data_IF_158147347690
#
_entry.id   IF_158147347690
#
_cell.length_a   1.000
_cell.length_b   1.000
_cell.length_c   1.000
_cell.angle_alpha   90.00
_cell.angle_beta   90.00
_cell.angle_gamma   90.00
#
_symmetry.space_group_name_H-M   'P 1'
#
loop_
_entity.id
_entity.type
_entity.pdbx_description
1 polymer ?
#
# COMPACT_ATOMS: atom_id res chain seq x y z
N UNK A 1 25.17 -38.96 -8.29
CA UNK A 1 25.93 -37.94 -8.58
C UNK A 1 24.94 -36.98 -9.18
N UNK A 2 24.44 -35.67 -8.83
CA UNK A 2 23.49 -34.79 -9.56
C UNK A 2 24.85 -34.21 -10.49
N UNK A 3 24.15 -34.09 -11.67
CA UNK A 3 24.89 -33.50 -12.77
C UNK A 3 24.87 -31.90 -12.56
N UNK A 4 26.14 -31.37 -12.64
CA UNK A 4 25.98 -29.87 -12.17
C UNK A 4 25.36 -29.21 -12.86
N UNK A 5 24.77 -29.06 -14.39
CA UNK A 5 23.69 -28.68 -14.55
C UNK A 5 22.93 -28.58 -14.40
N UNK A 6 21.97 -29.75 -13.15
CA UNK A 6 20.39 -30.00 -12.42
C UNK A 6 20.77 -28.84 -11.20
N UNK A 7 22.14 -29.00 -10.87
CA UNK A 7 21.96 -28.03 -9.48
C UNK A 7 21.94 -26.42 -9.72
N UNK A 8 22.20 -25.77 -11.25
CA UNK A 8 22.40 -24.29 -11.11
C UNK A 8 20.89 -24.42 -11.55
N UNK A 9 20.02 -25.50 -12.23
CA UNK A 9 18.72 -25.04 -12.53
C UNK A 9 17.66 -25.05 -12.00
N UNK A 10 18.62 -25.75 -10.62
CA UNK A 10 17.32 -25.66 -9.27
C UNK A 10 17.86 -24.06 -8.51
N UNK A 11 18.88 -24.26 -8.19
CA UNK A 11 19.03 -22.85 -7.61
C UNK A 11 18.73 -21.69 -8.50
N UNK A 12 18.93 -21.61 -9.96
CA UNK A 12 17.42 -20.67 -10.34
C UNK A 12 16.54 -20.22 -10.14
N UNK A 13 15.93 -21.66 -10.50
CA UNK A 13 14.19 -21.26 -9.95
C UNK A 13 14.13 -20.63 -8.34
N UNK A 14 14.94 -21.42 -7.28
CA UNK A 14 14.88 -20.96 -6.00
C UNK A 14 15.31 -19.42 -5.82
N UNK A 15 15.51 -18.97 -6.32
CA UNK A 15 15.80 -17.29 -6.77
C UNK A 15 15.16 -16.64 -7.24
N UNK A 16 14.33 -16.98 -8.44
CA UNK A 16 13.45 -16.65 -8.72
C UNK A 16 12.17 -16.35 -8.18
N UNK A 17 11.89 -17.34 -6.99
CA UNK A 17 10.31 -17.48 -6.15
C UNK A 17 10.91 -16.74 -5.11
N UNK A 18 12.08 -16.02 -4.94
CA UNK A 18 12.98 -15.34 -3.66
C UNK A 18 12.35 -13.81 -3.80
N UNK A 19 11.25 -13.04 -4.44
CA UNK A 19 11.18 -11.91 -4.72
C UNK A 19 10.75 -11.38 -3.25
N UNK A 20 11.62 -10.42 -2.81
CA UNK A 20 11.09 -9.61 -1.67
C UNK A 20 10.22 -8.54 -1.71
N UNK A 21 8.86 -9.05 -1.22
CA UNK A 21 7.59 -8.38 -0.94
C UNK A 21 8.16 -7.03 -0.40
N UNK A 22 8.12 -5.94 -0.69
CA UNK A 22 8.43 -4.80 -0.66
C UNK A 22 6.97 -4.34 -0.17
N UNK A 23 6.38 -3.86 1.32
CA UNK A 23 5.23 -3.00 1.49
C UNK A 23 5.57 -1.77 1.26
N UNK A 24 5.19 -1.34 0.48
CA UNK A 24 5.19 0.37 -0.24
C UNK A 24 3.65 0.56 -0.55
N UNK A 25 3.45 1.64 -0.62
CA UNK A 25 2.55 2.28 -1.17
C UNK A 25 3.26 2.71 -2.72
N UNK A 26 2.68 2.61 -3.84
CA UNK A 26 3.18 2.52 -5.56
C UNK A 26 2.72 3.63 -6.29
N UNK A 27 1.93 4.75 -6.08
CA UNK A 27 1.00 5.80 -6.41
C UNK A 27 0.51 6.27 -5.74
N UNK A 28 -0.15 7.40 -5.67
CA UNK A 28 -1.49 8.26 -5.63
C UNK A 28 -2.09 9.05 -6.02
N UNK A 29 -2.95 8.81 -6.70
CA UNK A 29 -3.51 10.16 -7.61
C UNK A 29 -4.87 10.48 -7.42
N UNK A 30 -4.97 11.86 -6.85
CA UNK A 30 -5.80 12.45 -6.79
C UNK A 30 -6.67 12.98 -7.50
N UNK A 31 -7.85 13.25 -7.50
CA UNK A 31 -8.89 13.43 -8.72
C UNK A 31 -10.11 13.79 -8.02
N UNK A 32 -10.40 15.23 -7.67
CA UNK A 32 -10.97 16.40 -6.77
C UNK A 32 -11.24 15.71 -5.63
N UNK A 33 -11.66 14.85 -4.99
CA UNK A 33 -12.34 14.80 -3.95
C UNK A 33 -12.17 13.01 -3.66
N UNK A 34 -11.71 12.50 -4.64
CA UNK A 34 -11.31 10.98 -4.85
C UNK A 34 -9.37 10.90 -4.51
N UNK A 35 -9.40 10.27 -3.51
CA UNK A 35 -8.06 9.58 -4.04
C UNK A 35 -8.11 7.58 -4.22
N UNK A 36 -6.85 8.01 -5.10
CA UNK A 36 -6.78 6.51 -5.61
C UNK A 36 -5.34 6.26 -4.93
N UNK A 37 -5.06 5.30 -4.53
CA UNK A 37 -3.48 4.82 -3.55
C UNK A 37 -3.58 3.29 -4.62
N UNK A 38 -2.65 2.91 -4.84
CA UNK A 38 -2.29 1.70 -5.38
C UNK A 38 -0.82 1.95 -4.21
N UNK A 39 -1.03 -0.07 -3.78
CA UNK A 39 -0.09 -0.19 -3.17
C UNK A 39 0.04 -1.93 -3.07
N UNK A 40 1.06 -2.70 -2.40
CA UNK A 40 1.69 -3.85 -2.59
C UNK A 40 2.33 -4.16 -1.23
N UNK A 41 2.22 -5.36 -0.69
CA UNK A 41 1.22 -6.18 -1.31
C UNK A 41 -0.55 -6.04 -1.73
N UNK A 42 -0.63 -6.53 -2.87
CA UNK A 42 -1.87 -6.54 -3.62
C UNK A 42 -2.96 -6.30 -2.29
N UNK A 43 -3.05 -7.41 -1.43
CA UNK A 43 -3.97 -7.44 -0.76
C UNK A 43 -3.63 -7.33 0.55
N UNK A 44 -4.48 -6.17 1.49
CA UNK A 44 -4.43 -5.80 2.67
C UNK A 44 -5.54 -5.70 3.83
N UNK A 45 -5.88 -5.98 4.89
CA UNK A 45 -6.38 -5.68 6.21
C UNK A 45 -5.94 -4.33 6.17
N UNK A 46 -6.87 -3.61 5.99
CA UNK A 46 -6.26 -2.11 6.64
C UNK A 46 -6.55 -1.55 7.94
N UNK A 47 -5.71 -1.24 9.27
CA UNK A 47 -6.26 -0.87 10.40
C UNK A 47 -6.49 0.97 10.29
N UNK A 48 -5.89 1.75 9.49
CA UNK A 48 -5.74 2.85 9.59
C UNK A 48 -5.56 3.03 8.24
N UNK A 49 -6.19 4.62 7.55
CA UNK A 49 -5.50 5.18 6.72
C UNK A 49 -5.75 6.19 6.89
N UNK A 50 -4.53 6.99 6.63
CA UNK A 50 -4.37 8.54 7.10
C UNK A 50 -3.74 9.08 6.21
N UNK A 51 -4.15 10.63 6.42
CA UNK A 51 -3.51 12.03 5.47
C UNK A 51 -3.06 12.30 6.84
N UNK A 52 -1.72 12.64 6.50
CA UNK A 52 -0.71 13.41 7.28
C UNK A 52 -0.20 14.53 6.84
N UNK A 53 -0.29 15.88 7.25
CA UNK A 53 0.48 17.29 7.26
C UNK A 53 1.25 17.78 8.13
N UNK A 54 2.45 17.71 8.13
CA UNK A 54 3.92 18.37 9.44
C UNK A 54 3.16 17.15 10.48
N UNK A 55 3.24 15.51 10.50
CA UNK A 55 2.63 14.63 11.41
C UNK A 55 1.96 14.75 12.04
N UNK A 56 0.44 15.97 11.49
CA UNK A 56 -0.94 15.93 12.10
C UNK A 56 -1.35 14.52 11.29
N UNK A 57 -2.12 13.23 11.96
CA UNK A 57 -2.56 12.56 11.04
C UNK A 57 -4.11 12.79 11.42
N UNK A 58 -4.49 12.43 10.14
CA UNK A 58 -6.36 12.59 9.80
C UNK A 58 -6.35 11.17 9.39
N UNK A 59 -7.28 10.81 10.23
CA UNK A 59 -7.11 9.11 9.84
C UNK A 59 -8.83 9.25 8.71
N UNK A 60 -8.90 9.13 7.34
CA UNK A 60 -9.68 8.63 6.72
C UNK A 60 -10.66 7.38 6.27
N UNK A 61 -10.13 6.32 6.64
CA UNK A 61 -10.31 4.64 6.69
C UNK A 61 -11.90 4.52 6.32
N UNK A 62 -12.73 5.35 6.88
CA UNK A 62 -14.16 5.35 6.83
C UNK A 62 -14.78 5.96 5.47
N UNK A 63 -13.94 6.46 4.99
CA UNK A 63 -14.02 7.26 3.12
C UNK A 63 -13.50 6.35 2.39
N UNK A 64 -12.68 5.42 2.73
CA UNK A 64 -11.88 4.60 1.60
C UNK A 64 -12.53 3.12 1.70
N UNK A 65 -12.66 2.29 0.37
CA UNK A 65 -12.59 1.25 -0.20
C UNK A 65 -11.83 0.10 -0.65
N UNK A 66 -11.11 -0.67 -0.72
CA UNK A 66 -10.40 -1.91 -1.26
C UNK A 66 -11.56 -2.64 -1.90
N UNK A 67 -11.89 -2.48 -3.16
CA UNK A 67 -12.77 -3.80 -3.87
C UNK A 67 -12.22 -5.17 -3.61
N UNK A 68 -12.85 -5.65 -2.75
CA UNK A 68 -12.36 -7.12 -2.64
C UNK A 68 -11.27 -7.57 -1.44
N UNK A 69 -10.95 -5.92 -0.98
CA UNK A 69 -9.49 -6.27 0.28
C UNK A 69 -8.47 -5.64 -1.17
N UNK A 70 -8.71 -5.44 -2.38
CA UNK A 70 -7.25 -5.83 -3.15
C UNK A 70 -7.06 -3.73 -3.65
N UNK A 71 -5.93 -4.18 -4.34
CA UNK A 71 -5.20 -2.49 -4.11
C UNK A 71 -5.82 -2.62 -5.76
N UNK A 72 -6.39 -1.14 -6.06
CA UNK A 72 -6.49 0.22 -5.34
C UNK A 72 -7.39 0.62 -4.12
N UNK A 73 -6.89 0.84 -3.26
CA UNK A 73 -8.06 1.37 -2.15
C UNK A 73 -8.51 3.08 -2.24
N UNK A 74 -9.16 3.20 -2.89
CA UNK A 74 -10.15 4.16 -3.33
C UNK A 74 -10.85 5.17 -2.25
N UNK A 75 -10.57 6.03 -1.99
CA UNK A 75 -11.39 6.96 -0.87
C UNK A 75 -11.79 8.20 -1.64
N UNK A 76 -13.28 8.49 -1.65
CA UNK A 76 -14.30 9.61 -1.45
C UNK A 76 -14.32 9.92 0.01
N UNK A 77 -13.38 11.41 -0.61
CA UNK A 77 -13.61 12.38 1.05
C UNK A 77 -14.67 13.40 0.75
N UNK A 78 -15.32 13.39 1.69
CA UNK A 78 -15.97 14.80 1.93
C UNK A 78 -15.59 16.37 1.39
N UNK A 79 -14.08 16.32 1.99
CA UNK A 79 -12.97 17.53 1.69
C UNK A 79 -12.01 16.98 1.92
N UNK A 80 -11.03 17.57 1.15
CA UNK A 80 -9.39 17.80 1.56
C UNK A 80 -8.60 18.40 1.95
N UNK A 81 -8.32 18.02 3.08
CA UNK A 81 -7.29 18.90 3.58
C UNK A 81 -6.09 19.13 3.05
N UNK A 82 -5.20 20.04 3.04
CA UNK A 82 -3.49 19.94 3.04
C UNK A 82 -2.99 18.63 3.93
N UNK A 83 -2.36 18.11 2.95
CA UNK A 83 -1.48 17.21 3.21
C UNK A 83 -0.19 16.85 2.67
N UNK A 84 0.90 16.44 3.12
CA UNK A 84 2.48 16.15 2.33
C UNK A 84 2.64 15.10 2.27
N UNK A 85 1.79 13.84 3.04
CA UNK A 85 2.05 12.46 2.83
C UNK A 85 0.67 11.89 3.39
N UNK A 86 0.60 10.47 2.68
CA UNK A 86 -0.54 9.30 3.26
C UNK A 86 0.37 8.09 3.81
N UNK A 87 0.06 7.67 4.78
CA UNK A 87 0.20 6.56 5.58
C UNK A 87 -0.99 5.53 5.76
N UNK A 88 -0.34 4.27 5.07
CA UNK A 88 -1.55 3.20 5.82
C UNK A 88 -0.98 2.52 6.69
N UNK A 89 -1.70 1.56 7.21
CA UNK A 89 -1.29 0.84 8.31
C UNK A 89 -2.62 -0.50 8.30
N UNK A 90 -1.38 -1.70 8.36
CA UNK A 90 -2.35 -2.77 8.00
C UNK A 90 -2.11 -4.20 7.95
N UNK A 91 -2.45 -4.88 8.14
CA UNK A 91 -1.60 -6.72 7.87
C UNK A 91 -2.35 -7.39 6.59
N UNK A 92 -1.26 -8.05 5.80
CA UNK A 92 -1.33 -8.96 4.98
C UNK A 92 -2.16 -9.73 5.04
N UNK A 93 -2.85 -10.69 6.55
CA UNK A 93 -3.32 -11.08 6.70
C UNK A 93 -3.76 -11.13 8.32
N UNK A 94 -4.88 -12.23 8.49
CA UNK A 94 -4.56 -12.43 9.80
C UNK A 94 -3.79 -13.36 10.41
N UNK A 95 -3.10 -12.98 11.53
CA UNK A 95 -1.64 -13.69 12.35
C UNK A 95 -0.62 -12.84 11.39
N UNK A 96 -0.52 -12.11 10.38
CA UNK A 96 0.50 -11.53 9.81
C UNK A 96 1.19 -10.45 10.74
N UNK A 97 2.45 -10.07 10.08
CA UNK A 97 2.91 -8.91 10.86
C UNK A 97 2.23 -7.82 9.73
N UNK A 98 2.02 -6.38 10.90
CA UNK A 98 1.71 -5.49 10.51
C UNK A 98 2.70 -4.61 9.90
N UNK A 99 2.27 -3.71 9.11
CA UNK A 99 2.70 -3.15 7.82
C UNK A 99 2.49 -1.93 8.21
N UNK A 100 3.41 -1.28 8.25
CA UNK A 100 2.87 0.79 8.08
C UNK A 100 3.54 0.83 6.84
N UNK A 101 3.09 1.90 5.89
CA UNK A 101 3.39 2.15 4.53
C UNK A 101 3.38 3.99 4.70
N UNK A 102 4.64 4.27 4.31
CA UNK A 102 4.01 5.85 4.25
C UNK A 102 4.84 6.73 2.66
N UNK A 103 4.11 7.49 2.31
CA UNK A 103 4.45 7.64 0.42
C UNK A 103 4.09 9.33 1.14
N UNK A 104 5.07 10.13 0.25
CA UNK A 104 5.31 11.51 -0.04
C UNK A 104 4.24 12.14 -0.90
N UNK A 105 3.33 13.08 -0.74
CA UNK A 105 2.14 13.20 -1.80
C UNK A 105 1.42 14.32 -0.76
N UNK A 106 1.27 15.45 -2.36
CA UNK A 106 1.04 16.40 -1.85
C UNK A 106 -0.41 16.69 -2.31
N UNK A 107 -1.43 16.48 -1.09
CA UNK A 107 -2.78 17.08 -1.39
C UNK A 107 -3.06 18.54 -2.18
N UNK A 108 -4.17 18.39 -2.66
CA UNK A 108 -4.49 19.51 -3.39
C UNK A 108 -6.22 19.66 -2.63
N UNK A 109 -6.04 20.74 -2.38
CA UNK A 109 -7.41 21.57 -1.54
C UNK A 109 -8.22 21.28 -1.96
N UNK A 110 -9.38 20.72 -1.59
CA UNK A 110 -10.61 20.79 -2.54
C UNK A 110 -11.86 20.57 -1.59
N UNK A 111 -13.01 21.53 -0.99
CA UNK A 111 -14.19 21.46 -0.30
C UNK A 111 -15.49 21.27 -1.32
#
# INVERSE_FOLDING_TARGET
MFKSSNIIFTITIILLLSSVAHAAITSVVQDGLKLTINYSPMTMIWFDNQLVNNGLQTNIKSYCKAMYGWSPLVCNLPVVPTCDSIRLYGSAGVGATNLEMLSTFNCTVVA
#
